data_IF_238447519459
#
_entry.id   IF_238447519459
#
_cell.length_a   1.000
_cell.length_b   1.000
_cell.length_c   1.000
_cell.angle_alpha   90.00
_cell.angle_beta   90.00
_cell.angle_gamma   90.00
#
_symmetry.space_group_name_H-M   'P 1'
#
loop_
_entity.id
_entity.type
_entity.pdbx_description
1 polymer ?
#
# COMPACT_ATOMS: atom_id res chain seq x y z
N UNK A 1 -47.65 37.82 -38.61
CA UNK A 1 -47.96 37.51 -37.60
C UNK A 1 -48.76 35.95 -38.18
N UNK A 2 -48.03 34.86 -37.78
CA UNK A 2 -47.55 33.96 -36.80
C UNK A 2 -49.24 33.97 -36.03
N UNK A 3 -49.20 32.69 -35.47
CA UNK A 3 -48.56 31.77 -34.65
C UNK A 3 -49.75 30.44 -35.06
N UNK A 4 -48.80 29.44 -35.35
CA UNK A 4 -49.15 27.55 -35.24
C UNK A 4 -50.50 27.11 -35.32
N UNK A 5 -50.98 25.66 -35.97
CA UNK A 5 -50.59 24.73 -35.92
C UNK A 5 -50.19 23.88 -34.50
N UNK A 6 -51.15 23.05 -34.49
CA UNK A 6 -50.80 21.32 -34.20
C UNK A 6 -49.92 21.44 -31.92
N UNK A 7 -51.22 20.72 -31.68
CA UNK A 7 -50.82 20.23 -30.38
C UNK A 7 -50.08 18.82 -31.00
N UNK A 8 -48.85 18.10 -30.57
CA UNK A 8 -48.97 16.53 -29.43
C UNK A 8 -47.97 17.04 -29.01
N UNK A 9 -48.40 15.49 -28.38
CA UNK A 9 -47.44 14.73 -27.04
C UNK A 9 -47.72 14.82 -25.44
N UNK A 10 -48.34 13.69 -25.53
CA UNK A 10 -48.20 13.14 -23.85
C UNK A 10 -47.04 12.37 -23.71
N UNK A 11 -45.87 13.22 -23.03
CA UNK A 11 -44.82 12.93 -23.02
C UNK A 11 -44.89 11.37 -21.73
N UNK A 12 -44.56 9.96 -22.65
CA UNK A 12 -44.36 8.80 -21.29
C UNK A 12 -42.63 9.09 -21.14
N UNK A 13 -42.80 9.94 -19.92
CA UNK A 13 -41.57 9.90 -19.14
C UNK A 13 -41.44 8.13 -18.48
N UNK A 14 -40.62 7.55 -19.49
CA UNK A 14 -40.53 6.42 -19.26
C UNK A 14 -39.69 6.72 -17.97
N UNK A 15 -39.44 6.20 -16.65
CA UNK A 15 -38.53 6.66 -15.68
C UNK A 15 -37.42 5.79 -16.32
N UNK A 16 -36.38 5.96 -16.91
CA UNK A 16 -35.18 5.10 -16.48
C UNK A 16 -34.77 5.00 -14.90
N UNK A 17 -34.87 3.96 -14.72
CA UNK A 17 -34.12 3.81 -13.30
C UNK A 17 -33.04 3.98 -13.25
N UNK A 18 -32.89 5.16 -12.11
CA UNK A 18 -31.16 5.53 -12.55
C UNK A 18 -30.66 4.08 -11.62
N UNK A 19 -29.55 3.27 -12.79
CA UNK A 19 -28.44 2.11 -12.18
C UNK A 19 -28.47 2.90 -10.84
N UNK A 20 -28.58 2.68 -10.16
CA UNK A 20 -27.35 2.46 -8.67
C UNK A 20 -26.36 1.33 -8.83
N UNK A 21 -25.67 1.03 -9.31
CA UNK A 21 -24.77 0.00 -9.15
C UNK A 21 -24.24 -0.43 -7.64
N UNK A 22 -24.57 -1.57 -7.52
CA UNK A 22 -23.81 -2.35 -6.39
C UNK A 22 -21.86 -2.34 -6.71
N UNK A 23 -21.39 -2.34 -5.90
CA UNK A 23 -19.98 -1.94 -5.85
C UNK A 23 -19.91 -2.84 -4.73
N UNK A 24 -18.93 -3.97 -4.81
CA UNK A 24 -17.82 -4.70 -3.95
C UNK A 24 -16.42 -4.38 -4.04
N UNK A 25 -15.91 -4.25 -2.92
CA UNK A 25 -14.10 -4.12 -2.66
C UNK A 25 -13.77 -5.44 -1.60
N UNK A 26 -12.97 -5.61 -2.43
CA UNK A 26 -12.15 -7.15 -1.67
C UNK A 26 -11.33 -6.53 -1.34
N UNK A 27 -10.75 -6.65 -0.34
CA UNK A 27 -9.52 -5.88 0.67
C UNK A 27 -9.86 -4.99 1.35
N UNK A 28 -9.73 -4.45 2.98
CA UNK A 28 -9.41 -3.19 3.27
C UNK A 28 -8.35 -2.78 3.36
N UNK A 29 -6.79 -3.11 2.77
CA UNK A 29 -5.81 -2.46 2.41
C UNK A 29 -5.40 -1.35 2.13
N UNK A 30 -4.77 -0.17 1.51
CA UNK A 30 -4.76 0.94 1.33
C UNK A 30 -5.29 1.20 -0.22
N UNK A 31 -5.38 0.44 -1.07
CA UNK A 31 -5.96 0.70 -2.33
C UNK A 31 -7.58 0.59 -1.84
N UNK A 32 -8.10 -0.77 -1.72
CA UNK A 32 -9.86 -0.90 -1.59
C UNK A 32 -10.21 0.10 -0.32
N UNK A 33 -9.16 0.80 0.24
CA UNK A 33 -9.95 1.86 0.88
C UNK A 33 -9.95 3.24 0.22
N UNK A 34 -9.11 3.62 -0.67
CA UNK A 34 -9.01 4.86 -1.50
C UNK A 34 -10.00 4.70 -2.60
N UNK A 35 -10.20 3.25 -3.04
CA UNK A 35 -10.89 3.26 -3.75
C UNK A 35 -12.71 2.98 -3.16
N UNK A 36 -12.82 2.85 -2.21
CA UNK A 36 -13.86 3.10 -1.39
C UNK A 36 -14.34 4.91 -1.46
N UNK A 37 -13.17 5.15 -0.69
CA UNK A 37 -13.15 7.34 -0.20
C UNK A 37 -13.78 7.35 -2.03
N UNK A 38 -12.88 7.10 -3.09
CA UNK A 38 -13.25 8.06 -4.44
C UNK A 38 -14.48 7.49 -4.52
N UNK A 39 -15.18 6.42 -4.64
CA UNK A 39 -16.44 5.98 -4.78
C UNK A 39 -17.44 7.29 -4.39
N UNK A 40 -17.32 7.27 -2.54
CA UNK A 40 -18.07 7.76 -1.81
C UNK A 40 -18.22 9.39 -1.97
N UNK A 41 -17.04 9.92 -2.55
CA UNK A 41 -16.98 10.99 -3.32
C UNK A 41 -17.85 11.24 -4.21
N UNK A 42 -17.68 9.90 -4.83
CA UNK A 42 -18.28 10.29 -6.44
C UNK A 42 -19.88 10.25 -6.06
N UNK A 43 -20.44 10.36 -4.97
CA UNK A 43 -21.41 10.14 -4.28
C UNK A 43 -22.35 8.10 -4.88
N UNK A 44 -21.74 7.33 -4.78
CA UNK A 44 -21.74 6.04 -4.67
C UNK A 44 -22.34 5.91 -3.62
N UNK A 45 -23.45 5.23 -3.73
CA UNK A 45 -24.00 4.81 -1.91
C UNK A 45 -24.56 3.35 -1.59
N UNK A 46 -24.38 2.59 -2.83
CA UNK A 46 -24.22 1.09 -2.39
C UNK A 46 -22.58 0.58 -2.98
N UNK A 47 -21.75 0.47 -1.91
CA UNK A 47 -20.04 0.14 -2.13
C UNK A 47 -19.85 -0.22 -0.25
N UNK A 48 -19.77 -1.48 -0.83
CA UNK A 48 -19.40 -2.71 0.25
C UNK A 48 -17.83 -3.34 0.03
N UNK A 49 -17.08 -2.87 1.71
CA UNK A 49 -15.65 -3.10 1.09
C UNK A 49 -15.76 -4.68 2.32
N UNK A 50 -15.29 -5.79 1.85
CA UNK A 50 -15.02 -6.91 2.58
C UNK A 50 -13.34 -7.34 2.86
N UNK A 51 -12.87 -7.72 4.47
CA UNK A 51 -11.90 -7.56 4.84
C UNK A 51 -11.95 -8.81 5.11
N UNK A 52 -10.81 -9.52 5.13
CA UNK A 52 -10.79 -11.29 5.68
C UNK A 52 -9.88 -11.21 6.97
N UNK A 53 -9.17 -10.23 7.27
CA UNK A 53 -8.91 -10.17 8.72
C UNK A 53 -10.01 -9.49 9.49
N UNK A 54 -9.51 -8.77 10.77
CA UNK A 54 -10.45 -8.70 12.06
C UNK A 54 -10.43 -7.30 11.86
N UNK A 55 -9.72 -6.89 11.41
CA UNK A 55 -9.33 -4.90 10.92
C UNK A 55 -9.01 -4.63 9.61
N UNK A 56 -9.10 -3.31 9.10
CA UNK A 56 -9.05 -2.80 7.75
C UNK A 56 -7.01 -2.82 8.11
N UNK A 57 -6.20 -2.26 6.93
CA UNK A 57 -5.18 -1.31 7.19
C UNK A 57 -4.52 -2.48 6.13
N UNK A 58 -4.71 -3.66 5.51
CA UNK A 58 -3.42 -4.57 5.40
C UNK A 58 -2.15 -4.84 6.07
N UNK A 59 -1.19 -4.27 5.45
CA UNK A 59 0.23 -4.43 6.27
C UNK A 59 0.46 -3.02 7.22
N UNK A 60 -0.66 -2.08 6.46
CA UNK A 60 -0.26 -0.81 8.01
C UNK A 60 -1.25 -1.21 9.13
N UNK A 61 -0.24 -1.36 10.35
CA UNK A 61 -0.24 -2.07 11.31
C UNK A 61 -0.36 -1.67 12.63
N UNK A 62 -0.53 -0.36 13.07
CA UNK A 62 -0.64 0.30 14.64
C UNK A 62 -0.57 -0.18 15.72
N UNK A 63 0.23 -0.82 17.04
CA UNK A 63 0.14 -1.79 18.02
C UNK A 63 0.19 -0.96 19.39
N UNK A 64 -0.04 -1.55 20.19
CA UNK A 64 0.16 -1.05 21.43
C UNK A 64 1.11 -2.34 22.51
N UNK A 65 2.44 -2.27 22.27
CA UNK A 65 3.27 -3.31 22.59
C UNK A 65 4.73 -2.93 23.16
N UNK A 66 5.40 -3.54 23.96
CA UNK A 66 6.31 -3.62 24.78
C UNK A 66 6.52 -2.13 25.49
N UNK A 67 5.13 -1.85 25.96
CA UNK A 67 5.12 -0.58 26.54
C UNK A 67 4.91 0.68 25.79
N UNK A 68 5.42 0.69 24.56
CA UNK A 68 4.84 1.45 23.92
C UNK A 68 3.89 1.63 23.00
N UNK A 69 3.18 2.85 23.05
CA UNK A 69 1.87 3.43 22.02
C UNK A 69 2.45 3.45 20.74
N UNK A 70 1.31 3.54 19.86
CA UNK A 70 1.31 3.65 18.18
C UNK A 70 2.95 3.25 17.76
N UNK A 71 3.11 1.71 18.22
CA UNK A 71 4.02 1.18 17.30
C UNK A 71 3.67 0.45 15.82
N UNK A 72 4.27 1.00 14.75
CA UNK A 72 3.97 0.65 13.23
C UNK A 72 4.85 -0.79 13.30
N UNK A 73 3.87 -1.89 12.97
CA UNK A 73 4.05 -3.31 12.36
C UNK A 73 4.10 -3.28 10.97
N UNK A 74 4.37 -2.10 10.40
CA UNK A 74 4.09 -2.21 8.50
C UNK A 74 3.98 -0.55 8.25
N UNK A 75 4.07 0.00 6.99
CA UNK A 75 3.86 0.99 6.21
C UNK A 75 4.58 2.20 7.00
N UNK A 76 6.22 2.11 7.94
CA UNK A 76 6.29 3.07 8.80
C UNK A 76 6.98 4.36 8.40
N UNK A 77 7.09 4.35 7.18
CA UNK A 77 7.87 5.54 6.64
C UNK A 77 7.13 5.84 5.37
N UNK A 78 6.96 7.32 5.52
CA UNK A 78 6.58 7.58 3.98
C UNK A 78 7.60 8.64 3.15
N UNK A 79 8.27 7.95 2.36
CA UNK A 79 8.94 8.61 1.63
C UNK A 79 8.79 9.61 0.48
N UNK A 80 9.25 10.26 0.25
CA UNK A 80 8.91 11.36 -1.29
C UNK A 80 8.06 12.30 -1.05
N UNK A 81 8.32 13.63 -1.12
CA UNK A 81 7.20 14.42 -1.45
C UNK A 81 6.50 15.13 -2.84
N UNK A 82 7.26 14.72 -3.76
CA UNK A 82 7.04 14.33 -5.35
C UNK A 82 6.49 13.57 -5.58
N UNK A 83 5.32 13.73 -6.50
CA UNK A 83 3.92 12.83 -7.20
C UNK A 83 3.59 11.62 -5.73
N UNK A 84 3.70 11.83 -4.57
CA UNK A 84 3.04 11.24 -3.65
C UNK A 84 1.89 11.41 -3.04
N UNK A 85 0.85 11.03 -3.48
CA UNK A 85 -0.25 11.61 -2.94
C UNK A 85 -0.81 11.32 -1.34
N UNK A 86 -0.18 10.44 -0.69
CA UNK A 86 -0.01 10.19 0.89
C UNK A 86 0.75 11.03 1.45
N UNK A 87 1.56 12.04 0.92
CA UNK A 87 2.50 13.21 1.37
C UNK A 87 1.34 14.18 1.84
N UNK A 88 1.07 14.30 0.64
CA UNK A 88 -0.66 16.05 0.50
C UNK A 88 -1.58 15.02 1.66
N UNK A 89 -1.81 14.16 1.90
CA UNK A 89 -3.55 13.80 2.30
C UNK A 89 -2.43 13.88 3.88
N UNK A 90 -1.09 13.38 4.34
CA UNK A 90 -0.78 13.87 5.06
C UNK A 90 -0.79 15.06 5.87
N UNK A 91 0.02 16.01 5.05
CA UNK A 91 0.13 17.13 4.96
C UNK A 91 -1.42 18.01 5.06
N UNK A 92 -2.61 17.47 4.63
CA UNK A 92 -4.07 17.96 4.65
C UNK A 92 -4.97 17.89 6.10
N UNK A 93 -3.65 16.86 6.78
CA UNK A 93 -4.41 16.01 7.83
C UNK A 93 -3.69 16.45 9.20
N UNK A 94 -2.77 17.27 8.95
CA UNK A 94 -1.82 18.09 10.01
C UNK A 94 -0.78 17.02 10.61
N UNK A 95 -0.43 15.83 9.50
CA UNK A 95 0.48 14.85 10.34
C UNK A 95 1.95 14.73 10.08
N UNK A 96 2.61 15.85 9.64
CA UNK A 96 3.63 16.48 9.34
C UNK A 96 4.40 16.56 10.60
N UNK A 97 5.45 16.17 10.73
CA UNK A 97 6.53 16.76 12.40
C UNK A 97 6.54 18.21 11.43
N UNK A 98 7.20 17.93 10.41
CA UNK A 98 8.17 19.04 9.87
C UNK A 98 7.60 19.28 8.57
N UNK A 99 7.15 20.67 8.14
CA UNK A 99 6.31 20.99 7.05
C UNK A 99 8.09 21.09 6.04
N UNK A 100 9.17 21.09 6.36
CA UNK A 100 9.94 21.44 5.45
C UNK A 100 10.58 19.61 4.84
N UNK A 101 10.55 19.85 3.58
CA UNK A 101 11.23 18.62 3.00
C UNK A 101 12.55 18.48 3.10
N UNK A 102 13.53 18.15 3.58
CA UNK A 102 14.90 17.56 4.26
C UNK A 102 15.44 16.81 3.02
N UNK A 103 15.77 17.75 2.07
CA UNK A 103 17.06 17.19 0.89
C UNK A 103 17.93 16.70 1.37
N UNK A 104 18.03 15.49 1.51
CA UNK A 104 19.28 14.71 1.68
C UNK A 104 20.20 15.14 0.28
N UNK A 105 21.76 15.85 0.08
CA UNK A 105 22.33 15.63 -0.68
C UNK A 105 22.74 14.19 -1.19
N UNK A 106 22.62 13.91 -2.27
CA UNK A 106 23.02 12.67 -3.19
C UNK A 106 24.46 11.66 -2.83
N UNK A 107 24.44 10.74 -2.28
CA UNK A 107 25.42 9.91 -1.86
C UNK A 107 24.88 9.38 -0.27
N UNK A 108 24.86 8.79 -0.27
CA UNK A 108 25.05 7.74 1.25
C UNK A 108 25.79 8.44 2.00
N UNK A 109 25.72 9.54 3.11
CA UNK A 109 25.87 9.83 4.21
C UNK A 109 25.43 9.61 5.56
N UNK A 110 26.30 8.89 6.45
CA UNK A 110 25.43 8.61 7.62
C UNK A 110 26.27 9.24 8.49
N UNK A 111 25.65 9.91 9.70
CA UNK A 111 25.89 10.59 10.90
C UNK A 111 25.49 10.08 12.02
N UNK A 112 26.05 10.88 13.46
CA UNK A 112 25.73 10.61 14.96
C UNK A 112 25.01 11.03 14.98
N UNK A 113 23.97 10.87 16.00
CA UNK A 113 23.13 11.18 16.52
C UNK A 113 23.35 13.47 16.80
N UNK A 114 25.00 13.52 17.67
CA UNK A 114 25.88 14.33 17.15
C UNK A 114 26.27 15.58 16.23
N UNK A 115 25.58 14.60 15.44
CA UNK A 115 26.21 15.41 13.60
C UNK A 115 26.96 15.00 13.12
N UNK A 116 28.39 14.05 13.88
CA UNK A 116 29.62 13.99 13.22
C UNK A 116 29.39 12.26 12.15
N UNK A 117 30.21 13.02 10.71
CA UNK A 117 30.04 11.81 9.96
C UNK A 117 30.50 10.67 10.31
N UNK A 118 29.80 9.93 9.60
CA UNK A 118 30.29 8.25 10.16
C UNK A 118 31.17 7.56 8.62
N UNK A 119 32.62 7.20 8.98
CA UNK A 119 33.05 6.57 7.90
C UNK A 119 32.32 5.15 7.23
N UNK A 120 32.40 5.51 5.78
CA UNK A 120 31.87 4.63 4.83
C UNK A 120 32.61 3.59 5.11
N UNK A 121 33.38 3.24 5.12
CA UNK A 121 34.36 1.82 5.48
C UNK A 121 33.37 0.94 6.91
N UNK A 122 33.38 1.91 7.79
CA UNK A 122 32.94 1.24 9.28
C UNK A 122 31.04 1.48 8.38
N UNK A 123 30.78 1.88 8.32
CA UNK A 123 28.98 1.76 7.37
C UNK A 123 29.23 0.47 6.81
N UNK A 124 30.21 0.06 5.45
CA UNK A 124 29.94 -1.10 4.75
C UNK A 124 30.06 -2.37 5.49
N UNK A 125 31.71 -2.19 6.59
CA UNK A 125 30.62 -3.21 7.57
C UNK A 125 30.35 -3.75 8.55
N UNK A 126 29.66 -2.59 8.87
CA UNK A 126 28.36 -2.66 9.94
C UNK A 126 27.19 -3.55 9.03
N UNK A 127 26.73 -2.99 7.65
CA UNK A 127 25.97 -3.98 6.91
C UNK A 127 26.23 -5.06 6.48
N UNK A 128 27.72 -5.57 6.24
CA UNK A 128 28.30 -6.77 5.87
C UNK A 128 27.96 -7.79 7.25
N UNK A 129 28.31 -7.06 8.29
CA UNK A 129 27.59 -8.16 9.71
C UNK A 129 26.08 -8.72 10.06
N UNK A 130 25.42 -7.32 9.84
CA UNK A 130 24.33 -7.11 9.58
C UNK A 130 23.23 -8.37 8.79
N UNK A 131 24.02 -8.19 7.70
CA UNK A 131 23.85 -9.28 7.07
C UNK A 131 24.37 -11.12 6.78
N UNK A 132 25.47 -10.99 7.51
CA UNK A 132 25.75 -12.45 7.69
C UNK A 132 25.06 -12.79 9.12
N UNK A 133 24.89 -11.96 9.83
CA UNK A 133 23.58 -12.58 11.06
C UNK A 133 22.35 -12.69 11.01
N UNK A 134 21.37 -11.58 9.78
CA UNK A 134 20.67 -12.01 9.28
C UNK A 134 20.44 -13.29 8.60
N UNK A 135 21.25 -13.41 8.08
CA UNK A 135 21.38 -14.90 7.16
C UNK A 135 21.84 -16.25 7.89
N UNK A 136 22.47 -16.28 9.25
CA UNK A 136 22.38 -16.84 10.13
C UNK A 136 20.93 -16.92 11.38
N UNK A 137 19.98 -16.03 11.00
CA UNK A 137 18.85 -16.13 11.88
C UNK A 137 17.95 -16.75 10.66
N UNK A 138 17.92 -16.82 9.34
CA UNK A 138 17.08 -16.81 8.28
C UNK A 138 17.70 -18.52 8.22
N UNK A 139 18.63 -19.14 8.26
CA UNK A 139 19.16 -20.46 7.92
C UNK A 139 18.11 -21.72 7.89
N UNK A 140 18.18 -22.03 6.87
CA UNK A 140 16.55 -22.95 6.90
C UNK A 140 15.14 -22.62 6.24
N UNK A 141 15.37 -20.95 6.03
CA UNK A 141 13.77 -20.31 5.90
C UNK A 141 13.17 -20.16 7.09
N UNK A 142 12.45 -18.85 6.54
CA UNK A 142 11.60 -17.94 7.36
C UNK A 142 10.79 -19.18 8.57
N UNK A 143 11.41 -19.49 9.80
CA UNK A 143 10.24 -20.11 10.43
C UNK A 143 9.64 -19.61 11.67
N UNK A 144 8.43 -18.75 11.63
CA UNK A 144 7.70 -18.29 11.91
C UNK A 144 7.01 -18.66 13.27
N UNK A 145 8.12 -19.31 14.83
CA UNK A 145 7.96 -19.83 15.77
C UNK A 145 8.42 -18.98 16.93
N UNK A 146 8.25 -19.22 18.18
CA UNK A 146 8.59 -17.85 19.14
C UNK A 146 10.09 -18.64 19.11
N UNK A 147 10.90 -19.77 18.84
CA UNK A 147 12.33 -19.97 18.92
C UNK A 147 12.76 -19.16 17.72
N UNK A 148 12.71 -18.84 16.64
CA UNK A 148 12.96 -17.97 15.75
C UNK A 148 13.02 -16.44 16.69
N UNK A 149 11.91 -16.11 17.28
CA UNK A 149 12.00 -14.34 17.87
C UNK A 149 13.11 -14.34 19.12
N UNK A 150 13.28 -15.32 19.70
CA UNK A 150 14.35 -15.75 21.25
C UNK A 150 15.70 -15.54 20.11
N UNK A 151 16.03 -16.02 18.99
CA UNK A 151 16.87 -16.07 18.49
C UNK A 151 17.31 -14.80 17.46
N UNK A 152 16.21 -14.23 16.88
CA UNK A 152 16.60 -12.74 16.01
C UNK A 152 16.73 -11.49 17.44
N UNK A 153 16.33 -11.96 18.54
CA UNK A 153 16.52 -11.29 19.92
C UNK A 153 17.76 -11.01 20.39
N UNK A 154 18.33 -11.89 20.12
CA UNK A 154 19.96 -12.62 20.75
C UNK A 154 21.15 -12.29 19.53
N UNK A 155 20.21 -12.34 18.51
CA UNK A 155 21.35 -12.19 16.99
C UNK A 155 21.16 -10.36 17.53
N UNK A 156 20.50 -9.32 17.50
CA UNK A 156 20.33 -8.43 17.54
C UNK A 156 21.71 -8.07 18.58
N UNK A 157 20.92 -7.88 20.10
CA UNK A 157 21.49 -8.10 20.43
C UNK A 157 23.48 -7.82 20.99
N UNK A 158 23.98 -9.50 20.16
CA UNK A 158 24.98 -9.26 19.75
C UNK A 158 25.69 -8.35 18.66
N UNK A 159 25.05 -8.31 17.56
CA UNK A 159 25.35 -7.25 16.67
C UNK A 159 25.53 -5.49 17.50
N UNK A 160 24.59 -5.83 18.79
CA UNK A 160 25.24 -4.59 19.28
C UNK A 160 26.50 -4.11 20.34
N UNK A 161 26.21 -5.48 21.13
CA UNK A 161 27.55 -5.79 21.67
C UNK A 161 28.83 -5.74 20.89
N UNK A 162 29.23 -6.27 19.52
CA UNK A 162 29.92 -6.56 19.01
C UNK A 162 30.46 -4.70 18.00
N UNK A 163 29.70 -4.33 17.75
CA UNK A 163 29.15 -2.85 17.08
C UNK A 163 29.68 -2.07 18.41
N UNK A 164 29.71 -1.88 19.03
CA UNK A 164 29.33 -0.64 19.97
C UNK A 164 31.15 -1.11 21.18
N UNK A 165 31.54 -2.46 20.86
CA UNK A 165 32.38 -2.96 21.92
C UNK A 165 31.68 -2.60 23.59
N UNK A 166 30.55 -2.72 23.61
CA UNK A 166 29.70 -2.87 25.09
C UNK A 166 29.42 -4.27 25.23
N UNK A 167 30.12 -4.78 25.58
CA UNK A 167 29.61 -6.32 26.39
C UNK A 167 28.65 -6.46 27.43
N UNK A 168 28.46 -5.04 27.90
CA UNK A 168 27.30 -4.87 29.00
C UNK A 168 26.26 -4.49 28.43
N UNK A 169 25.62 -4.60 27.12
CA UNK A 169 24.10 -4.86 26.72
C UNK A 169 23.70 -5.56 27.22
N UNK A 170 22.41 -5.89 27.71
CA UNK A 170 21.66 -7.19 28.10
C UNK A 170 20.51 -7.13 26.74
N UNK A 171 20.67 -9.27 26.97
CA UNK A 171 19.92 -9.38 26.26
C UNK A 171 18.26 -8.82 26.00
N UNK A 172 17.48 -9.11 24.48
CA UNK A 172 16.57 -8.48 24.92
C UNK A 172 15.46 -9.22 25.67
N UNK A 173 14.94 -8.34 25.99
CA UNK A 173 13.69 -9.27 27.30
C UNK A 173 12.35 -9.58 26.10
N UNK A 174 12.23 -8.44 25.42
CA UNK A 174 11.20 -9.06 24.78
C UNK A 174 11.15 -8.49 23.11
N UNK A 175 10.58 -9.28 22.03
CA UNK A 175 10.77 -9.17 20.43
C UNK A 175 9.70 -9.42 20.33
N UNK A 176 9.46 -8.15 19.31
CA UNK A 176 8.29 -7.82 18.23
C UNK A 176 8.71 -8.09 17.60
N UNK A 177 8.14 -8.89 15.98
CA UNK A 177 8.66 -9.27 14.77
C UNK A 177 6.91 -9.56 13.98
N UNK A 178 7.10 -8.68 12.79
CA UNK A 178 5.57 -8.96 12.07
C UNK A 178 5.71 -10.21 11.30
N UNK A 179 5.02 -10.70 10.35
CA UNK A 179 5.09 -12.28 10.15
C UNK A 179 4.33 -12.01 8.69
N UNK A 180 4.47 -11.19 8.15
CA UNK A 180 4.06 -11.23 6.45
C UNK A 180 4.04 -12.43 5.74
N UNK A 181 4.62 -12.54 5.44
CA UNK A 181 5.38 -14.07 5.01
C UNK A 181 4.15 -15.29 5.11
N UNK A 182 3.65 -15.94 6.42
CA UNK A 182 2.92 -16.56 7.02
C UNK A 182 1.38 -16.02 7.35
N UNK A 183 1.01 -14.48 6.56
CA UNK A 183 -0.08 -14.00 6.75
C UNK A 183 -0.75 -14.89 5.71
N UNK A 184 -1.85 -15.70 6.06
CA UNK A 184 -2.63 -16.57 4.70
C UNK A 184 -3.46 -15.04 4.19
N UNK A 185 -3.53 -14.27 3.87
CA UNK A 185 -4.18 -12.82 3.93
C UNK A 185 -3.20 -11.46 2.96
N UNK A 186 -2.13 -12.17 3.06
CA UNK A 186 -0.93 -11.06 2.89
C UNK A 186 0.63 -12.14 2.00
N UNK A 187 0.44 -13.36 2.73
CA UNK A 187 1.58 -14.14 1.48
C UNK A 187 2.82 -13.70 1.02
N UNK A 188 2.67 -12.25 1.90
CA UNK A 188 4.77 -11.93 1.42
C UNK A 188 4.68 -10.54 2.10
N UNK A 189 5.63 -10.12 1.69
CA UNK A 189 5.78 -8.57 1.75
C UNK A 189 5.63 -7.61 0.42
N UNK A 190 6.03 -7.36 -0.56
CA UNK A 190 5.96 -6.90 -1.57
C UNK A 190 6.43 -7.49 -2.87
N UNK A 191 5.94 -7.34 -3.84
CA UNK A 191 5.99 -7.35 -5.27
C UNK A 191 7.09 -7.32 -5.53
N UNK A 192 8.16 -8.60 -6.77
CA UNK A 192 9.51 -7.95 -6.86
C UNK A 192 9.17 -8.69 -8.56
N UNK A 193 9.82 -7.73 -9.16
CA UNK A 193 9.62 -8.16 -10.77
C UNK A 193 10.75 -9.23 -10.76
N UNK A 194 10.31 -11.14 -11.39
CA UNK A 194 11.24 -11.99 -11.26
C UNK A 194 11.88 -11.38 -12.48
N UNK A 195 13.27 -11.60 -12.39
CA UNK A 195 14.19 -11.90 -13.38
C UNK A 195 13.82 -12.52 -14.84
N UNK A 196 13.85 -11.77 -15.88
CA UNK A 196 13.54 -12.08 -17.01
C UNK A 196 11.68 -11.46 -17.36
N UNK A 197 11.04 -10.89 -16.50
CA UNK A 197 9.68 -10.08 -16.26
C UNK A 197 10.24 -8.94 -16.83
N UNK A 198 9.56 -8.05 -17.56
CA UNK A 198 9.64 -6.48 -17.39
C UNK A 198 8.13 -5.77 -16.44
N UNK A 199 8.59 -4.54 -16.06
CA UNK A 199 7.57 -3.88 -15.28
C UNK A 199 5.94 -3.86 -15.35
N UNK A 200 5.90 -3.83 -16.75
CA UNK A 200 4.61 -3.77 -17.59
C UNK A 200 3.51 -4.90 -17.56
N UNK A 201 4.37 -5.93 -16.96
CA UNK A 201 3.64 -7.30 -17.08
C UNK A 201 2.37 -6.95 -15.73
N UNK A 202 2.75 -5.86 -14.85
CA UNK A 202 2.03 -5.20 -13.87
C UNK A 202 0.52 -4.42 -14.30
N UNK A 203 0.79 -3.85 -15.86
CA UNK A 203 -0.09 -3.10 -16.65
C UNK A 203 -1.33 -4.11 -17.21
N UNK A 204 -0.74 -5.46 -17.49
CA UNK A 204 -1.39 -6.45 -17.90
C UNK A 204 -2.15 -6.87 -16.89
N UNK A 205 -1.39 -7.22 -14.94
CA UNK A 205 -2.32 -7.25 -14.08
C UNK A 205 -3.61 -6.33 -13.76
N UNK A 206 -3.77 -4.83 -14.49
CA UNK A 206 -4.15 -3.65 -14.00
C UNK A 206 -5.49 -4.08 -14.82
N UNK A 207 -5.05 -5.11 -16.21
CA UNK A 207 -6.86 -5.17 -17.02
C UNK A 207 -8.05 -5.90 -16.49
N UNK A 208 -9.22 -4.92 -16.71
CA UNK A 208 -10.73 -5.37 -16.14
C UNK A 208 -10.60 -6.77 -16.78
N UNK A 209 -11.77 -7.52 -15.60
CA UNK A 209 -12.53 -8.56 -16.68
C UNK A 209 -13.77 -8.54 -16.71
N UNK A 210 -14.48 -8.86 -18.14
CA UNK A 210 -13.83 -8.74 -18.92
C UNK A 210 -13.26 -7.87 -20.09
N UNK A 211 -11.55 -8.68 -20.45
CA UNK A 211 -11.49 -6.93 -21.16
C UNK A 211 -11.80 -6.59 -22.50
N UNK A 212 -11.59 -5.59 -23.21
CA UNK A 212 -12.06 -4.60 -23.85
C UNK A 212 -11.94 -5.63 -25.49
N UNK A 213 -11.92 -6.54 -25.78
CA UNK A 213 -11.42 -6.63 -27.37
C UNK A 213 -12.13 -7.77 -27.74
N UNK A 214 -13.50 -8.39 -26.86
CA UNK A 214 -14.26 -9.41 -27.05
C UNK A 214 -16.09 -9.43 -27.05
N UNK A 215 -16.50 -8.15 -26.40
CA UNK A 215 -17.58 -7.61 -26.51
C UNK A 215 -18.26 -6.84 -27.11
N UNK A 216 -18.94 -7.65 -28.05
CA UNK A 216 -20.05 -6.67 -29.04
C UNK A 216 -21.01 -6.47 -27.70
N UNK A 217 -20.61 -5.85 -26.83
CA UNK A 217 -22.24 -5.74 -25.52
C UNK A 217 -22.63 -4.63 -25.52
N UNK A 218 -23.78 -4.01 -26.16
CA UNK A 218 -23.97 -2.85 -25.83
C UNK A 218 -24.61 -2.60 -24.38
N UNK A 219 -24.04 -3.12 -23.71
CA UNK A 219 -24.80 -2.96 -21.85
C UNK A 219 -24.04 -2.80 -21.06
N UNK A 220 -23.78 -2.56 -20.01
CA UNK A 220 -22.77 -1.99 -19.00
C UNK A 220 -22.31 -3.00 -18.63
N UNK A 221 -21.44 -4.28 -18.79
CA UNK A 221 -21.20 -5.40 -18.30
C UNK A 221 -20.45 -5.11 -16.72
N UNK A 222 -20.66 -6.50 -16.13
CA UNK A 222 -20.15 -6.84 -15.15
C UNK A 222 -19.24 -6.78 -15.08
N UNK A 223 -18.12 -5.79 -14.25
CA UNK A 223 -16.73 -5.86 -14.33
C UNK A 223 -15.90 -6.22 -12.92
N UNK A 224 -14.35 -6.72 -13.44
CA UNK A 224 -13.64 -7.20 -12.22
C UNK A 224 -12.62 -6.28 -12.68
N UNK A 225 -12.51 -5.33 -12.09
CA UNK A 225 -11.21 -4.97 -11.58
C UNK A 225 -9.91 -5.10 -10.66
N UNK A 226 -8.57 -4.72 -11.09
CA UNK A 226 -7.45 -5.07 -9.72
C UNK A 226 -6.95 -4.04 -9.16
N UNK A 227 -6.62 -3.67 -8.48
CA UNK A 227 -5.82 -2.78 -7.53
C UNK A 227 -4.89 -2.96 -6.52
N UNK A 228 -3.80 -2.37 -6.36
CA UNK A 228 -3.21 -3.02 -5.20
C UNK A 228 -1.60 -2.53 -5.70
N UNK A 229 -0.34 -2.99 -4.88
CA UNK A 229 0.74 -2.18 -5.37
C UNK A 229 1.36 -3.11 -6.73
N UNK A 230 0.61 -4.29 -7.14
CA UNK A 230 1.13 -5.02 -7.77
C UNK A 230 0.81 -4.77 -9.20
N UNK A 231 -0.26 -3.75 -9.55
CA UNK A 231 -0.80 -3.40 -10.57
C UNK A 231 -0.81 -2.41 -11.30
N UNK A 232 0.53 -1.30 -10.75
CA UNK A 232 0.82 0.19 -11.04
C UNK A 232 2.18 0.36 -11.63
N UNK A 233 2.44 0.75 -12.73
CA UNK A 233 3.85 0.98 -13.22
C UNK A 233 3.57 2.89 -13.11
N UNK A 234 5.09 3.48 -12.51
CA UNK A 234 6.44 2.95 -11.94
C UNK A 234 5.88 3.02 -10.30
N UNK A 235 5.31 2.90 -10.04
CA UNK A 235 5.09 2.70 -8.66
C UNK A 235 4.92 1.63 -7.58
N UNK A 236 5.53 0.49 -8.33
CA UNK A 236 5.52 -0.86 -7.55
C UNK A 236 5.72 -0.89 -6.61
N UNK A 237 5.13 -1.75 -5.42
CA UNK A 237 5.89 -2.05 -3.81
C UNK A 237 5.47 -0.89 -3.49
N UNK A 238 5.13 -0.03 -3.86
CA UNK A 238 4.82 1.38 -2.72
C UNK A 238 3.71 1.14 -2.36
N UNK A 239 3.58 1.73 -0.88
CA UNK A 239 1.74 2.22 -0.28
C UNK A 239 1.21 3.33 -1.21
N UNK A 240 2.54 3.90 -1.86
CA UNK A 240 1.50 5.21 -2.93
C UNK A 240 1.09 4.96 -4.20
N UNK A 241 1.18 3.79 -4.51
CA UNK A 241 1.37 3.27 -5.95
C UNK A 241 -0.09 2.58 -5.54
N UNK A 242 -0.22 1.73 -4.43
CA UNK A 242 -1.28 0.73 -3.81
C UNK A 242 -2.42 2.11 -3.63
N UNK A 243 -2.59 2.79 -3.30
CA UNK A 243 -2.88 4.20 -3.01
C UNK A 243 -3.80 4.50 -4.34
N UNK A 244 -3.02 4.99 -5.27
CA UNK A 244 -3.20 5.53 -6.75
C UNK A 244 -3.88 4.15 -7.34
N UNK A 245 -3.13 3.11 -7.38
CA UNK A 245 -4.50 2.22 -8.32
C UNK A 245 -5.58 1.84 -7.65
N UNK A 246 -5.93 1.66 -6.56
CA UNK A 246 -7.40 2.43 -5.86
C UNK A 246 -7.95 3.04 -6.52
N UNK A 247 -7.85 4.52 -6.32
CA UNK A 247 -8.09 5.50 -6.92
C UNK A 247 -8.63 5.36 -8.79
N UNK A 248 -7.63 4.99 -8.96
CA UNK A 248 -7.36 4.43 -10.33
C UNK A 248 -8.72 4.22 -10.87
N UNK A 249 -9.11 2.42 -10.43
CA UNK A 249 -10.19 1.76 -10.60
C UNK A 249 -11.70 2.74 -10.12
N UNK A 250 -11.61 2.75 -9.12
CA UNK A 250 -12.49 3.67 -8.65
C UNK A 250 -12.99 4.99 -9.79
N UNK A 251 -12.22 5.68 -10.46
CA UNK A 251 -12.43 6.30 -11.61
C UNK A 251 -12.77 5.65 -13.05
N UNK A 252 -12.09 4.42 -13.64
CA UNK A 252 -12.67 3.53 -14.16
C UNK A 252 -14.34 3.39 -13.48
N UNK A 253 -14.53 2.72 -12.58
CA UNK A 253 -16.01 2.79 -12.45
C UNK A 253 -16.77 3.70 -12.55
N UNK A 254 -16.49 5.11 -11.90
CA UNK A 254 -17.24 6.68 -12.13
C UNK A 254 -17.34 6.52 -13.45
N UNK A 255 -16.92 6.68 -14.67
CA UNK A 255 -16.24 7.12 -15.65
C UNK A 255 -17.67 5.93 -16.39
N UNK A 256 -17.57 4.28 -16.17
CA UNK A 256 -18.65 3.98 -16.57
C UNK A 256 -20.38 3.69 -16.23
N UNK A 257 -20.14 4.34 -14.95
CA UNK A 257 -21.82 4.13 -14.31
C UNK A 257 -22.37 5.69 -14.71
N UNK A 258 -21.62 7.12 -14.14
CA UNK A 258 -21.70 8.23 -14.38
C UNK A 258 -21.62 8.92 -16.18
N UNK A 259 -21.00 8.19 -17.05
CA UNK A 259 -21.13 8.15 -18.42
C UNK A 259 -22.74 7.75 -18.84
N UNK A 260 -23.77 8.54 -18.20
CA UNK A 260 -24.98 8.54 -19.38
C UNK A 260 -25.15 9.95 -18.58
N UNK A 261 -25.09 11.32 -18.88
CA UNK A 261 -26.28 12.05 -19.72
C UNK A 261 -25.31 13.49 -20.57
#
# INVERSE_FOLDING_TARGET
MSVNCVSPGLSIRVAMATMRPQIVIVGAGIAGLSAAVELTKAGFTDVTVLEAMDRPGGRAHTVTALGIENLELGATWLHGDKDNPLYTLAQQNNLLRDNEVKVHPAGDKFYTEQGDQVDLDFVLDFWSKLDDITDQAYKGGPKDNCESFKSVGKACTQILREFTGRADIPDAVEVLCSRWHSNPYICGAYTNVPVGCKAEASDVLAEPLPGCDKCHVKEKSLQVLFAGEATITPYITTTHGAFSSGKREAIKLIDLYRCKH
#
